data_IF_354696161184
#
_entry.id   IF_354696161184
#
_cell.length_a   1.000
_cell.length_b   1.000
_cell.length_c   1.000
_cell.angle_alpha   90.00
_cell.angle_beta   90.00
_cell.angle_gamma   90.00
#
_symmetry.space_group_name_H-M   'P 1'
#
loop_
_entity.id
_entity.type
_entity.pdbx_description
1 polymer ?
#
# COMPACT_ATOMS: atom_id res chain seq x y z
N UNK A 1 -16.87 10.38 -0.07
CA UNK A 1 -16.00 11.26 1.05
C UNK A 1 -15.12 11.58 0.38
N UNK A 2 -14.90 12.55 1.10
CA UNK A 2 -13.32 13.44 0.64
C UNK A 2 -12.51 13.36 0.23
N UNK A 3 -11.86 12.70 -0.68
CA UNK A 3 -10.28 12.08 -1.24
C UNK A 3 -9.68 13.07 -0.61
N UNK A 4 -8.68 12.44 0.64
CA UNK A 4 -7.85 12.94 1.88
C UNK A 4 -6.72 12.55 1.51
N UNK A 5 -6.38 11.76 0.14
CA UNK A 5 -4.92 11.23 0.31
C UNK A 5 -4.88 9.68 1.10
N UNK A 6 -5.30 9.89 2.05
CA UNK A 6 -4.87 8.73 3.46
C UNK A 6 -5.06 7.76 2.80
N UNK A 7 -4.59 6.63 3.02
CA UNK A 7 -4.56 5.53 2.90
C UNK A 7 -5.23 4.49 4.44
N UNK A 8 -6.39 4.17 4.39
CA UNK A 8 -7.25 3.64 5.13
C UNK A 8 -7.95 2.37 4.64
N UNK A 9 -7.88 1.16 5.82
CA UNK A 9 -8.82 0.09 4.99
C UNK A 9 -9.74 0.22 3.92
N UNK A 10 -9.58 -0.96 3.03
CA UNK A 10 -10.79 -0.84 1.90
C UNK A 10 -10.20 0.35 0.52
N UNK A 11 -8.92 0.69 0.61
CA UNK A 11 -7.97 2.09 -0.21
C UNK A 11 -7.73 1.38 -1.38
N UNK A 12 -7.77 1.73 -2.42
CA UNK A 12 -6.26 1.00 -3.65
C UNK A 12 -5.27 1.77 -3.43
N UNK A 13 -4.55 1.75 -3.21
CA UNK A 13 -2.69 2.19 -3.13
C UNK A 13 -1.88 2.01 -4.64
N UNK A 14 -1.30 3.26 -5.06
CA UNK A 14 -0.17 2.83 -5.87
C UNK A 14 0.96 3.15 -5.12
N UNK A 15 1.80 2.51 -5.37
CA UNK A 15 3.52 2.82 -4.92
C UNK A 15 4.49 2.62 -5.81
N UNK A 16 5.67 3.13 -5.87
CA UNK A 16 6.90 3.16 -6.52
C UNK A 16 7.71 2.71 -5.03
N UNK A 17 7.95 1.58 -5.94
CA UNK A 17 9.79 0.96 -5.50
C UNK A 17 10.58 2.14 -6.01
N UNK A 18 11.22 3.03 -4.96
CA UNK A 18 12.45 3.46 -5.40
C UNK A 18 13.47 3.17 -5.83
N UNK A 19 13.96 1.78 -5.55
CA UNK A 19 14.93 0.70 -5.33
C UNK A 19 14.94 0.60 -6.91
N UNK A 20 14.26 -0.20 -7.23
CA UNK A 20 13.69 -0.57 -8.63
C UNK A 20 12.75 0.02 -9.98
N UNK A 21 12.67 1.20 -9.69
CA UNK A 21 11.52 2.02 -9.91
C UNK A 21 10.41 1.48 -10.61
N UNK A 22 9.97 0.16 -9.89
CA UNK A 22 8.88 -0.86 -10.38
C UNK A 22 7.49 0.00 -9.56
N UNK A 23 6.42 0.30 -10.57
CA UNK A 23 5.12 0.32 -9.97
C UNK A 23 3.98 -0.84 -9.39
N UNK A 24 3.57 -0.89 -8.21
CA UNK A 24 2.64 -1.34 -7.77
C UNK A 24 1.24 -1.17 -7.21
N UNK A 25 -0.24 -1.43 -7.50
CA UNK A 25 -1.23 -1.04 -7.22
C UNK A 25 -1.66 -2.01 -6.30
N UNK A 26 -2.17 -1.88 -4.94
CA UNK A 26 -2.84 -2.93 -4.17
C UNK A 26 -4.19 -2.52 -3.68
N UNK A 27 -5.08 -3.46 -3.45
CA UNK A 27 -6.29 -3.21 -2.60
C UNK A 27 -5.97 -3.57 -0.76
N UNK A 28 -6.15 -2.56 0.06
CA UNK A 28 -6.22 -3.28 1.32
C UNK A 28 -7.20 -3.97 1.93
N UNK A 29 -7.90 -5.07 2.25
CA UNK A 29 -8.80 -5.90 2.49
C UNK A 29 -8.58 -6.67 3.89
N UNK A 30 -9.32 -7.29 4.22
CA UNK A 30 -9.27 -8.40 5.33
C UNK A 30 -8.81 -9.33 5.33
N UNK A 31 -8.16 -10.48 6.38
CA UNK A 31 -7.76 -11.47 5.91
C UNK A 31 -8.42 -12.55 5.51
N UNK A 32 -9.89 -12.79 5.20
CA UNK A 32 -10.67 -13.78 4.32
C UNK A 32 -10.87 -13.27 3.17
N UNK A 33 -10.63 -11.89 2.67
CA UNK A 33 -10.86 -11.66 0.88
C UNK A 33 -9.42 -11.26 0.52
N UNK A 34 -8.07 -11.51 1.30
CA UNK A 34 -6.61 -11.50 0.58
C UNK A 34 -6.36 -12.61 -0.37
N UNK A 35 -6.26 -12.22 -1.58
CA UNK A 35 -5.22 -12.42 -2.38
C UNK A 35 -4.43 -11.95 -3.46
N UNK A 36 -3.16 -12.32 -3.24
CA UNK A 36 -2.24 -11.39 -3.93
C UNK A 36 -1.86 -11.42 -4.97
N UNK A 37 -2.49 -12.66 -5.57
CA UNK A 37 -2.64 -12.57 -7.14
C UNK A 37 -3.60 -11.84 -7.74
N UNK A 38 -4.22 -11.05 -7.17
CA UNK A 38 -5.08 -10.06 -7.66
C UNK A 38 -4.85 -9.00 -6.60
N UNK A 39 -3.82 -8.53 -6.25
CA UNK A 39 -3.17 -7.10 -5.35
C UNK A 39 -4.17 -7.33 -4.61
N UNK A 40 -4.81 -8.28 -3.80
CA UNK A 40 -5.61 -7.70 -2.74
C UNK A 40 -4.29 -8.24 -1.39
N UNK A 41 -4.15 -7.87 -0.15
CA UNK A 41 -3.47 -7.40 0.72
C UNK A 41 -4.27 -7.32 1.41
N UNK A 42 -3.91 -8.53 2.61
CA UNK A 42 -4.30 -8.56 4.17
C UNK A 42 -4.36 -6.67 4.82
N UNK A 43 -4.52 -6.10 5.54
CA UNK A 43 -4.24 -5.11 6.35
C UNK A 43 -3.60 -5.61 7.08
N UNK A 44 -3.23 -6.90 7.91
CA UNK A 44 -2.18 -7.31 8.75
C UNK A 44 -0.44 -7.70 8.16
N UNK A 45 -0.75 -7.74 6.84
CA UNK A 45 0.53 -7.77 5.79
C UNK A 45 1.66 -6.85 6.36
N UNK A 46 2.52 -7.13 5.67
CA UNK A 46 4.10 -5.64 6.18
C UNK A 46 3.57 -4.54 5.22
N UNK A 47 3.40 -4.94 4.38
CA UNK A 47 3.36 -3.58 2.99
C UNK A 47 1.68 -3.07 3.62
N UNK A 48 0.73 -3.64 4.01
CA UNK A 48 -0.44 -2.54 4.20
C UNK A 48 -0.31 -1.74 5.86
N UNK A 49 0.31 -2.79 6.75
CA UNK A 49 0.90 -1.97 7.87
C UNK A 49 1.97 -0.62 8.20
N UNK A 50 2.64 -0.94 6.73
CA UNK A 50 3.72 0.32 6.60
C UNK A 50 2.52 1.65 5.95
N UNK A 51 1.85 1.27 5.03
CA UNK A 51 0.82 2.22 4.39
C UNK A 51 -0.20 3.08 5.35
N UNK A 52 -0.87 2.21 5.77
CA UNK A 52 -2.42 2.58 7.24
C UNK A 52 -1.82 3.85 7.40
N UNK A 53 -2.28 4.91 7.09
CA UNK A 53 -2.25 6.34 7.84
C UNK A 53 -1.50 7.10 7.17
N UNK A 54 -0.86 6.84 6.25
CA UNK A 54 0.18 7.38 5.48
C UNK A 54 -0.81 8.22 4.30
N UNK A 55 -0.38 9.47 3.73
CA UNK A 55 -0.63 9.99 2.69
C UNK A 55 -0.29 9.91 1.39
N UNK A 56 -0.72 10.33 0.43
CA UNK A 56 -0.79 10.52 -0.97
C UNK A 56 1.12 11.21 -1.27
N UNK A 57 1.94 10.68 -2.12
CA UNK A 57 3.39 11.14 -2.23
C UNK A 57 4.22 11.35 -0.97
N UNK A 58 4.01 10.44 0.20
CA UNK A 58 4.46 9.96 1.43
C UNK A 58 5.44 8.82 1.16
N UNK A 59 6.50 9.03 1.21
CA UNK A 59 7.96 7.56 1.63
C UNK A 59 7.50 6.84 2.95
N UNK A 60 7.62 5.84 2.38
CA UNK A 60 7.69 4.89 3.58
C UNK A 60 8.97 3.95 3.01
N UNK A 61 9.17 3.42 4.34
CA UNK A 61 10.25 2.56 4.18
C UNK A 61 9.80 1.16 4.73
N UNK A 62 9.59 0.09 4.40
CA UNK A 62 8.67 -1.20 4.50
C UNK A 62 9.77 -2.13 5.17
N UNK A 63 9.43 -3.09 6.41
CA UNK A 63 10.70 -4.64 6.69
C UNK A 63 10.20 -5.41 5.88
N UNK A 64 10.38 -5.96 5.26
CA UNK A 64 10.28 -6.78 4.51
C UNK A 64 11.48 -8.53 5.03
N UNK A 65 11.25 -9.53 4.73
CA UNK A 65 12.12 -10.39 5.34
C UNK A 65 13.29 -10.31 4.02
N UNK A 66 13.23 -9.71 2.61
CA UNK A 66 14.06 -9.62 1.58
C UNK A 66 15.05 -8.13 2.04
N UNK A 67 14.52 -7.95 3.29
CA UNK A 67 15.28 -6.32 3.39
C UNK A 67 14.10 -4.98 3.56
N UNK A 68 14.50 -4.10 3.94
CA UNK A 68 13.99 -2.93 4.06
C UNK A 68 13.79 -1.87 2.36
N UNK A 69 12.94 -1.66 2.13
CA UNK A 69 12.31 -1.33 1.20
C UNK A 69 11.53 0.12 0.93
N UNK A 70 12.23 1.01 0.44
CA UNK A 70 11.45 2.05 0.26
C UNK A 70 10.39 2.16 -1.17
N UNK A 71 9.16 2.72 -0.74
CA UNK A 71 8.50 3.23 -1.06
C UNK A 71 7.12 5.07 -1.29
N UNK A 72 7.51 5.44 -2.39
CA UNK A 72 6.43 6.63 -2.56
C UNK A 72 5.12 5.89 -2.65
N UNK A 73 4.36 6.70 -2.46
CA UNK A 73 2.44 6.30 -2.61
C UNK A 73 2.30 7.71 -3.73
N UNK A 74 2.17 7.16 -4.56
CA UNK A 74 1.96 7.84 -6.31
C UNK A 74 0.35 8.20 -6.09
N UNK A 75 -0.51 7.02 -5.63
CA UNK A 75 -2.46 7.52 -5.55
C UNK A 75 -3.50 7.06 -4.49
N UNK A 76 -3.79 7.40 -4.01
CA UNK A 76 -4.84 6.59 -3.27
C UNK A 76 -6.30 7.21 -3.80
N UNK A 77 -6.51 5.45 -3.94
CA UNK A 77 -8.35 5.86 -4.25
C UNK A 77 -8.99 5.10 -3.51
N UNK A 78 -10.50 5.90 -2.91
CA UNK A 78 -11.39 4.74 -2.37
C UNK A 78 -12.46 4.42 -3.39
N UNK A 79 -12.86 3.16 -3.20
CA UNK A 79 -14.37 2.92 -4.37
C UNK A 79 -15.56 3.21 -3.04
#
# INVERSE_FOLDING_TARGET
>A
MPNNGRVIFGSTVSVLNLDTDEEQTYRIVGDDEADFKQNLISVNSPIARGLIGKEQDDVVTIRTPGGEVEYEITKVEYL
#
